data_IF_926539201722
#
_entry.id   IF_926539201722
#
_cell.length_a   1.000
_cell.length_b   1.000
_cell.length_c   1.000
_cell.angle_alpha   90.00
_cell.angle_beta   90.00
_cell.angle_gamma   90.00
#
_symmetry.space_group_name_H-M   'P 1'
#
loop_
_entity.id
_entity.type
_entity.pdbx_description
1 polymer ?
#
# COMPACT_ATOMS: atom_id res chain seq x y z
N UNK A 1 -8.60 3.02 -23.56
CA UNK A 1 -8.91 2.99 -21.94
C UNK A 1 -8.56 1.76 -20.66
N UNK A 2 -7.44 2.00 -20.28
CA UNK A 2 -6.85 1.50 -19.41
C UNK A 2 -8.13 1.47 -18.34
N UNK A 3 -9.08 1.01 -17.48
CA UNK A 3 -9.80 1.33 -16.41
C UNK A 3 -8.53 2.24 -15.39
N UNK A 4 -8.78 3.08 -14.93
CA UNK A 4 -8.28 3.75 -14.01
C UNK A 4 -8.31 2.59 -12.54
N UNK A 5 -6.96 1.78 -12.53
CA UNK A 5 -7.09 0.98 -11.70
C UNK A 5 -6.88 1.62 -10.11
N UNK A 6 -7.88 1.25 -9.39
CA UNK A 6 -7.92 1.91 -7.78
C UNK A 6 -6.92 1.72 -7.45
N UNK A 7 -5.98 3.20 -7.01
CA UNK A 7 -5.16 3.21 -6.36
C UNK A 7 -4.13 2.55 -5.17
N UNK A 8 -5.62 2.58 -4.44
CA UNK A 8 -5.34 1.42 -3.15
C UNK A 8 -5.76 0.35 -3.53
N UNK A 9 -6.07 -0.20 -4.22
CA UNK A 9 -6.23 -2.18 -4.73
C UNK A 9 -4.76 -1.89 -4.88
N UNK A 10 -3.94 -1.22 -5.92
CA UNK A 10 -2.88 -1.09 -6.45
C UNK A 10 -1.40 -1.39 -4.74
N UNK A 11 -2.11 -0.25 -4.06
CA UNK A 11 -1.29 -0.04 -3.17
C UNK A 11 -1.43 -1.12 -1.75
N UNK A 12 -2.32 -2.02 -1.65
CA UNK A 12 -3.05 -3.10 -1.35
C UNK A 12 -1.88 -4.08 -1.86
N UNK A 13 -1.93 -4.31 -3.25
CA UNK A 13 -1.18 -5.44 -3.92
C UNK A 13 0.40 -5.12 -3.37
N UNK A 14 0.69 -4.14 -3.40
CA UNK A 14 2.54 -3.52 -3.41
C UNK A 14 2.76 -4.14 -1.92
N UNK A 15 1.81 -3.99 -1.07
CA UNK A 15 1.79 -4.04 0.59
C UNK A 15 2.14 -5.95 0.35
N UNK A 16 1.09 -6.17 -0.07
CA UNK A 16 0.67 -7.71 0.13
C UNK A 16 1.98 -8.63 -0.89
N UNK A 17 2.83 -8.20 -1.52
CA UNK A 17 3.52 -8.32 -2.61
C UNK A 17 4.75 -8.29 -1.94
N UNK A 18 5.23 -7.69 -0.53
CA UNK A 18 6.11 -7.58 0.76
C UNK A 18 5.88 -8.09 1.66
N UNK A 19 4.89 -9.63 1.64
CA UNK A 19 4.22 -10.02 3.18
C UNK A 19 3.67 -9.10 4.19
N UNK A 20 3.15 -8.14 4.07
CA UNK A 20 2.50 -7.22 4.37
C UNK A 20 1.14 -7.39 4.60
N UNK A 21 0.37 -7.68 5.77
CA UNK A 21 -1.69 -8.45 5.63
C UNK A 21 -1.72 -6.66 5.41
N UNK A 22 -2.84 -6.35 4.78
CA UNK A 22 -4.00 -5.24 4.87
C UNK A 22 -5.31 -5.42 5.19
N UNK A 23 -5.65 -4.92 6.08
CA UNK A 23 -6.78 -5.27 6.44
C UNK A 23 -8.08 -3.70 6.64
N UNK A 24 -9.02 -3.73 5.37
CA UNK A 24 -9.78 -2.44 5.63
C UNK A 24 -10.52 -2.63 6.99
N UNK A 25 -11.14 -1.11 7.54
CA UNK A 25 -11.69 -1.08 8.34
C UNK A 25 -13.68 -1.53 7.69
N UNK A 26 -14.88 -1.38 8.60
CA UNK A 26 -16.02 -1.82 7.75
C UNK A 26 -16.63 -0.84 6.40
N UNK A 27 -16.10 0.41 6.48
CA UNK A 27 -16.54 1.31 5.87
C UNK A 27 -15.37 1.82 4.66
N UNK A 28 -14.39 0.78 4.80
CA UNK A 28 -13.29 0.98 3.63
C UNK A 28 -12.69 2.43 3.44
N UNK A 29 -12.87 2.85 4.57
CA UNK A 29 -12.27 4.43 4.68
C UNK A 29 -10.62 4.34 5.41
N UNK A 30 -10.70 3.31 6.24
CA UNK A 30 -9.13 3.22 6.74
C UNK A 30 -8.93 1.48 6.67
N UNK A 31 -7.41 1.72 6.27
CA UNK A 31 -6.75 0.40 6.42
C UNK A 31 -5.34 0.28 7.52
N UNK A 32 -5.57 -0.95 7.72
CA UNK A 32 -4.99 -1.22 8.94
C UNK A 32 -3.51 -2.22 8.09
N UNK A 33 -2.50 -2.27 8.82
CA UNK A 33 -1.26 -2.69 7.91
C UNK A 33 -0.72 -3.51 8.95
N UNK A 34 -0.48 -4.81 8.68
CA UNK A 34 0.26 -5.91 10.20
C UNK A 34 -0.48 -5.74 11.44
N UNK A 35 -1.62 -5.20 11.59
CA UNK A 35 -2.38 -4.85 12.98
C UNK A 35 -1.93 -3.58 13.88
N UNK A 36 -1.52 -2.91 12.80
CA UNK A 36 -0.59 -2.11 13.35
C UNK A 36 -1.30 -0.59 12.88
N UNK A 37 -1.19 0.65 13.12
CA UNK A 37 -2.22 1.64 13.71
C UNK A 37 -3.25 1.61 11.93
N UNK A 38 -4.27 2.36 11.89
CA UNK A 38 -5.55 2.42 10.99
C UNK A 38 -4.60 3.84 10.13
N UNK A 39 -4.67 3.51 8.85
CA UNK A 39 -4.05 4.53 7.91
C UNK A 39 -5.67 4.84 6.88
N UNK A 40 -5.49 6.66 6.68
CA UNK A 40 -6.64 6.71 5.28
C UNK A 40 -5.85 6.34 4.13
N UNK A 41 -6.58 6.01 3.06
CA UNK A 41 -6.43 5.72 1.66
C UNK A 41 -4.82 6.55 1.79
N UNK A 42 -4.69 7.76 1.91
CA UNK A 42 -3.26 8.76 1.25
C UNK A 42 -2.37 7.95 2.37
N UNK A 43 -2.49 7.48 3.54
CA UNK A 43 -1.60 7.00 4.11
C UNK A 43 -1.34 5.74 4.03
N UNK A 44 -2.20 5.11 3.15
CA UNK A 44 -1.69 3.51 2.79
C UNK A 44 -0.98 3.74 1.42
N UNK A 45 -1.33 4.86 0.65
CA UNK A 45 -0.80 4.68 -0.30
C UNK A 45 1.14 5.40 -0.40
N UNK A 46 0.98 6.32 0.64
CA UNK A 46 2.47 7.07 1.23
C UNK A 46 3.26 5.87 1.24
N UNK A 47 2.61 4.67 2.07
CA UNK A 47 3.04 3.90 2.59
C UNK A 47 4.07 3.04 1.51
N UNK A 48 2.81 2.54 0.76
CA UNK A 48 2.92 1.29 -0.48
C UNK A 48 4.20 2.21 -1.42
N UNK A 49 4.01 3.68 -1.54
CA UNK A 49 4.85 4.44 -2.84
C UNK A 49 6.90 4.08 -1.47
N UNK A 50 6.57 4.56 -0.38
CA UNK A 50 7.76 4.42 0.95
C UNK A 50 8.66 2.92 0.16
N UNK A 51 7.65 1.76 0.84
CA UNK A 51 8.01 0.43 0.15
C UNK A 51 8.60 0.38 -0.98
N UNK A 52 7.68 0.62 -1.63
CA UNK A 52 8.08 0.27 -3.15
C UNK A 52 9.43 1.08 -3.94
N UNK A 53 9.78 2.20 -3.36
CA UNK A 53 11.00 3.13 -3.37
C UNK A 53 12.28 2.54 -2.71
N UNK A 54 11.89 1.71 -1.75
CA UNK A 54 13.13 1.10 -0.83
C UNK A 54 13.71 -0.25 -1.55
N UNK A 55 13.04 -0.50 -2.58
CA UNK A 55 13.43 -2.27 -3.41
C UNK A 55 14.76 -1.06 -4.56
N UNK A 56 14.86 -0.18 -4.77
CA UNK A 56 15.26 0.41 -6.19
C UNK A 56 16.64 1.38 -5.16
N UNK A 57 16.63 1.60 -3.75
CA UNK A 57 18.18 1.99 -3.96
C UNK A 57 18.85 0.86 -3.38
N UNK A 58 19.17 -0.25 -4.38
CA UNK A 58 20.40 -0.95 -4.88
C UNK A 58 20.66 -1.14 -5.94
N UNK A 59 20.29 -0.70 -7.17
CA UNK A 59 20.76 -0.78 -8.23
C UNK A 59 21.67 0.70 -8.78
N UNK A 60 22.43 1.04 -8.37
CA UNK A 60 22.64 2.12 -8.82
C UNK A 60 23.99 1.84 -8.50
N UNK A 61 24.94 0.90 -9.30
CA UNK A 61 25.92 0.24 -9.59
C UNK A 61 26.05 0.47 -10.67
#
# INVERSE_FOLDING_TARGET
>A
MIPAEDPVAEAVTVLASRGHTVEPDNDFENWRVDGGAWLTAGGLLALAIRLGLSAGVGRLQ
#
